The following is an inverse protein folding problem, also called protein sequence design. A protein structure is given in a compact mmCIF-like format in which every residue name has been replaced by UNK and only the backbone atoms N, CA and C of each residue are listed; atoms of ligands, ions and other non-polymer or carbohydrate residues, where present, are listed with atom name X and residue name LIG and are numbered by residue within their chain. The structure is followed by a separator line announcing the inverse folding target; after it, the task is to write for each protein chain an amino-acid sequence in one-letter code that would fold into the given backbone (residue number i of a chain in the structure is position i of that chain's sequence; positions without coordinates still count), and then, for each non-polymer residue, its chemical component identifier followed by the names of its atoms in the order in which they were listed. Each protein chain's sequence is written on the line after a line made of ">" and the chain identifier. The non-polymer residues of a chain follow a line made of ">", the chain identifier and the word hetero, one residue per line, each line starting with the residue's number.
data_IF_793358687190
#
_entry.id   IF_793358687190
#
_cell.length_a   1.000
_cell.length_b   1.000
_cell.length_c   1.000
_cell.angle_alpha   90.00
_cell.angle_beta   90.00
_cell.angle_gamma   90.00
#
_symmetry.space_group_name_H-M   'P 1'
#
loop_
_entity.id
_entity.type
_entity.pdbx_description
1 polymer ?
#
# COMPACT_ATOMS: atom_id res chain seq x y z
N UNK A 1 28.77 -21.30 12.31
CA UNK A 1 27.84 -19.93 12.12
C UNK A 1 27.98 -19.01 12.95
N UNK A 2 28.51 -18.00 12.55
CA UNK A 2 28.37 -16.64 13.22
C UNK A 2 27.09 -16.13 13.89
N UNK A 3 27.15 -15.57 14.98
CA UNK A 3 25.74 -14.80 16.10
C UNK A 3 25.33 -14.01 15.36
N UNK A 4 23.96 -14.32 15.47
CA UNK A 4 23.37 -13.15 14.46
C UNK A 4 23.08 -11.67 14.84
N UNK A 5 23.61 -11.77 16.51
CA UNK A 5 23.76 -10.80 17.50
C UNK A 5 24.49 -9.50 16.79
N UNK A 6 25.50 -9.79 15.95
CA UNK A 6 26.90 -8.69 15.83
C UNK A 6 26.18 -8.27 14.01
N UNK A 7 25.00 -8.32 13.73
CA UNK A 7 24.55 -8.06 12.46
C UNK A 7 23.78 -6.68 12.89
N UNK A 8 24.45 -5.56 11.97
CA UNK A 8 24.39 -3.82 12.00
C UNK A 8 23.66 -3.77 10.98
N UNK A 9 24.01 -4.28 10.14
CA UNK A 9 23.15 -3.56 8.79
C UNK A 9 22.59 -4.96 7.70
N UNK A 10 21.69 -4.90 7.06
CA UNK A 10 20.65 -5.59 6.30
C UNK A 10 20.60 -4.79 4.59
N UNK A 11 20.89 -5.49 3.77
CA UNK A 11 21.20 -5.84 2.53
C UNK A 11 19.69 -6.21 1.87
N UNK A 12 18.39 -5.31 1.34
CA UNK A 12 17.61 -6.11 0.99
C UNK A 12 17.85 -6.23 -0.98
N UNK A 13 17.29 -7.27 -1.38
CA UNK A 13 17.92 -7.07 -2.94
C UNK A 13 16.74 -7.64 -3.46
N UNK A 14 16.00 -7.34 -4.72
CA UNK A 14 15.48 -7.94 -5.62
C UNK A 14 16.30 -7.98 -7.16
N UNK A 15 16.35 -9.31 -7.62
CA UNK A 15 16.85 -9.24 -8.58
C UNK A 15 15.57 -9.65 -9.75
N UNK A 16 15.25 -9.34 -10.78
CA UNK A 16 14.63 -10.19 -11.75
C UNK A 16 13.14 -8.85 -12.11
N UNK A 17 12.45 -9.33 -13.14
CA UNK A 17 11.48 -8.74 -13.64
C UNK A 17 10.64 -7.65 -12.90
N UNK A 18 10.31 -6.31 -13.15
CA UNK A 18 9.22 -5.55 -12.55
C UNK A 18 8.70 -5.60 -11.13
N UNK A 19 9.37 -5.42 -10.11
CA UNK A 19 8.80 -5.18 -8.81
C UNK A 19 7.53 -4.59 -9.08
N UNK A 20 6.14 -5.48 -8.24
CA UNK A 20 4.64 -5.28 -9.17
C UNK A 20 4.32 -3.60 -8.28
N UNK A 21 4.93 -3.00 -7.80
CA UNK A 21 5.06 -1.58 -7.62
C UNK A 21 6.16 -0.39 -8.35
N UNK A 22 5.92 0.29 -9.40
CA UNK A 22 6.42 1.34 -10.07
C UNK A 22 7.19 2.13 -9.16
N UNK A 23 8.68 2.06 -9.30
CA UNK A 23 9.36 2.80 -8.72
C UNK A 23 10.00 2.28 -7.78
N UNK A 24 9.87 1.14 -7.35
CA UNK A 24 10.22 0.16 -6.52
C UNK A 24 11.87 0.27 -6.02
N UNK A 25 13.08 0.36 -5.61
CA UNK A 25 14.31 0.16 -5.88
C UNK A 25 14.44 -1.13 -5.87
N UNK A 26 14.91 -1.51 -6.72
CA UNK A 26 15.21 -2.87 -6.59
C UNK A 26 16.77 -3.68 -5.49
N UNK A 27 16.98 -2.42 -4.89
CA UNK A 27 17.64 -2.92 -3.86
C UNK A 27 17.63 -1.67 -2.80
N UNK A 28 17.51 -1.90 -1.02
CA UNK A 28 17.88 -1.10 0.20
C UNK A 28 18.48 -1.69 1.43
N UNK A 29 19.05 -0.82 1.89
CA UNK A 29 19.30 -0.74 3.02
C UNK A 29 19.10 -0.65 4.34
N UNK A 30 19.12 -1.08 5.31
CA UNK A 30 18.83 -1.33 6.78
C UNK A 30 19.83 -1.04 7.61
N UNK A 31 20.02 0.04 8.05
CA UNK A 31 20.77 0.13 9.38
C UNK A 31 20.39 0.98 10.59
N UNK A 32 19.14 0.75 10.87
CA UNK A 32 18.60 1.06 11.69
C UNK A 32 18.64 0.14 12.93
N UNK A 33 19.26 -0.38 14.53
CA UNK A 33 19.41 -1.22 14.95
C UNK A 33 17.91 -1.42 15.78
N UNK A 34 16.89 -0.99 15.51
CA UNK A 34 15.55 -1.54 15.99
C UNK A 34 15.12 -1.70 14.84
N UNK A 35 15.34 -1.58 13.43
CA UNK A 35 14.64 -2.37 12.08
C UNK A 35 16.03 -3.70 11.57
N UNK A 36 17.06 -3.45 12.05
CA UNK A 36 17.74 -4.87 11.77
C UNK A 36 17.22 -6.37 13.18
N UNK A 37 16.92 -5.53 14.32
CA UNK A 37 16.29 -6.63 15.27
C UNK A 37 15.12 -6.99 15.02
N UNK A 38 13.79 -6.70 14.50
CA UNK A 38 12.72 -6.65 13.64
C UNK A 38 12.90 -8.08 12.55
N UNK A 39 13.87 -7.46 12.00
CA UNK A 39 14.29 -8.09 10.69
C UNK A 39 14.66 -9.81 11.29
N UNK A 40 16.17 -9.78 12.03
CA UNK A 40 16.51 -10.16 12.84
C UNK A 40 15.57 -11.48 13.63
N UNK A 41 14.84 -11.16 14.11
CA UNK A 41 13.42 -12.19 14.82
C UNK A 41 12.31 -12.67 13.70
N UNK A 42 12.25 -11.79 12.78
CA UNK A 42 11.47 -12.93 12.04
C UNK A 42 12.42 -14.44 11.08
N UNK A 43 13.56 -13.97 10.71
CA UNK A 43 14.65 -14.82 10.37
C UNK A 43 14.88 -16.26 11.39
N UNK A 44 14.76 -15.89 12.50
CA UNK A 44 15.10 -16.86 13.46
C UNK A 44 13.29 -17.90 13.87
N UNK A 45 12.25 -17.06 13.52
CA UNK A 45 11.28 -17.79 13.57
C UNK A 45 10.87 -18.61 12.11
N UNK A 46 11.56 -18.24 11.54
CA UNK A 46 11.31 -18.78 10.18
C UNK A 46 12.14 -20.34 9.77
N UNK A 47 11.17 -21.81 8.98
CA UNK A 47 11.50 -22.33 8.35
C UNK A 47 12.95 -22.57 7.66
N UNK A 48 13.72 -23.72 8.49
CA UNK A 48 14.96 -23.40 7.80
C UNK A 48 14.97 -24.18 6.37
N UNK A 49 15.38 -23.71 5.83
CA UNK A 49 15.18 -24.40 4.02
C UNK A 49 16.14 -25.41 4.11
N UNK A 50 15.47 -26.64 3.68
CA UNK A 50 15.91 -27.54 3.27
C UNK A 50 17.57 -27.40 2.27
N UNK A 51 18.25 -28.51 2.10
CA UNK A 51 19.80 -27.19 1.35
C UNK A 51 18.92 -27.93 0.31
N UNK A 52 18.50 -28.64 -0.35
CA UNK A 52 17.59 -28.86 -1.81
C UNK A 52 16.71 -28.35 -2.33
N UNK A 53 16.40 -27.00 -1.54
CA UNK A 53 15.01 -25.84 -2.32
C UNK A 53 15.67 -25.49 -3.28
N UNK A 54 14.67 -25.46 -4.38
CA UNK A 54 14.76 -25.58 -5.45
C UNK A 54 14.69 -23.76 -5.90
N UNK A 55 16.14 -23.44 -6.60
CA UNK A 55 16.11 -21.92 -6.85
C UNK A 55 15.85 -21.69 -8.15
N UNK A 56 14.43 -21.36 -8.35
CA UNK A 56 14.00 -20.97 -9.58
C UNK A 56 15.00 -20.03 -10.59
N UNK A 57 15.32 -20.18 -11.51
CA UNK A 57 16.52 -19.15 -12.41
C UNK A 57 15.44 -18.60 -13.52
N UNK A 58 14.25 -18.99 -13.23
CA UNK A 58 13.18 -18.32 -13.80
C UNK A 58 12.64 -16.29 -13.85
N UNK A 59 12.77 -16.75 -12.28
CA UNK A 59 12.01 -15.42 -11.40
C UNK A 59 13.21 -15.07 -10.32
N UNK A 60 13.82 -13.89 -10.70
CA UNK A 60 15.15 -13.58 -9.62
C UNK A 60 14.26 -13.11 -8.57
N UNK A 61 15.03 -14.00 -7.70
CA UNK A 61 14.27 -14.35 -6.13
C UNK A 61 15.07 -12.97 -5.46
N UNK A 62 14.10 -12.82 -4.26
CA UNK A 62 14.28 -12.15 -2.99
C UNK A 62 15.79 -12.48 -2.45
N UNK A 63 16.43 -11.58 -2.21
CA UNK A 63 17.76 -12.14 -1.30
C UNK A 63 18.34 -10.78 -0.14
N UNK A 64 18.77 -11.68 0.97
CA UNK A 64 19.28 -10.77 1.88
C UNK A 64 20.52 -10.80 2.78
N UNK A 65 20.98 -10.28 2.45
CA UNK A 65 22.21 -10.00 3.24
C UNK A 65 22.89 -9.71 4.51
N UNK A 66 23.28 -10.07 5.64
CA UNK A 66 23.52 -9.92 6.62
C UNK A 66 25.08 -9.18 7.28
N UNK A 67 25.27 -7.82 7.53
CA UNK A 67 26.76 -7.52 7.70
C UNK A 67 27.02 -7.14 9.17
N UNK A 68 28.33 -7.75 9.67
CA UNK A 68 28.83 -6.54 11.02
C UNK A 68 29.15 -5.40 10.97
N UNK A 69 29.27 -5.05 11.73
CA UNK A 69 30.08 -3.76 11.86
C UNK A 69 31.70 -3.25 10.99
N UNK A 70 32.12 -4.84 10.66
CA UNK A 70 33.34 -4.50 10.18
C UNK A 70 33.25 -4.46 8.74
N UNK A 71 31.55 -4.44 8.53
CA UNK A 71 31.32 -4.93 6.86
C UNK A 71 31.19 -5.99 6.75
N UNK A 72 31.65 -7.17 7.27
CA UNK A 72 31.58 -8.59 6.77
C UNK A 72 30.46 -9.24 6.81
N UNK A 73 29.97 -9.95 5.69
CA UNK A 73 29.07 -10.58 5.10
C UNK A 73 28.95 -11.80 6.15
N UNK A 74 28.08 -11.84 7.07
CA UNK A 74 27.59 -12.87 8.19
C UNK A 74 26.81 -13.82 7.50
N UNK A 75 25.52 -13.52 6.72
CA UNK A 75 24.60 -14.23 6.23
C UNK A 75 23.98 -14.12 5.08
N UNK A 76 23.95 -14.88 3.97
CA UNK A 76 22.80 -14.37 3.19
C UNK A 76 21.98 -15.42 3.52
N UNK A 77 20.66 -14.98 3.06
CA UNK A 77 19.21 -15.79 2.94
C UNK A 77 18.77 -15.33 1.12
N UNK A 78 17.98 -16.34 0.63
CA UNK A 78 17.75 -16.90 -0.39
C UNK A 78 16.42 -17.51 -0.97
N UNK A 79 15.71 -16.89 -1.78
CA UNK A 79 14.21 -17.93 -2.34
C UNK A 79 13.04 -17.47 -1.52
N UNK A 80 13.55 -17.18 0.00
CA UNK A 80 12.65 -16.83 1.62
C UNK A 80 12.59 -15.46 1.36
N UNK A 81 12.01 -14.43 1.50
CA UNK A 81 11.79 -13.24 1.83
C UNK A 81 11.09 -13.04 3.40
N UNK A 82 11.76 -12.48 4.23
CA UNK A 82 11.13 -12.73 5.29
C UNK A 82 9.43 -12.51 5.45
N UNK A 83 8.82 -12.44 6.31
CA UNK A 83 6.75 -11.58 5.66
C UNK A 83 7.25 -10.11 6.43
N UNK A 84 8.10 -9.86 7.13
CA UNK A 84 8.48 -8.77 7.29
C UNK A 84 8.90 -7.70 6.15
N UNK A 85 9.14 -8.56 5.00
CA UNK A 85 9.74 -7.76 3.79
C UNK A 85 9.15 -7.73 2.54
N UNK A 86 7.72 -8.29 2.82
CA UNK A 86 6.78 -8.59 1.68
C UNK A 86 6.18 -7.19 1.49
N UNK A 87 6.49 -6.47 0.35
CA UNK A 87 5.64 -5.21 0.30
C UNK A 87 3.85 -4.95 0.09
N UNK A 88 3.98 -6.85 0.07
CA UNK A 88 2.05 -6.77 -0.49
C UNK A 88 1.53 -6.24 1.29
N UNK A 89 2.51 -6.46 2.02
CA UNK A 89 1.51 -6.49 3.57
C UNK A 89 1.97 -5.20 4.65
N UNK A 90 0.81 -4.82 5.21
CA UNK A 90 1.48 -3.09 5.96
C UNK A 90 2.48 -3.54 6.76
N UNK A 91 1.72 -4.69 7.65
CA UNK A 91 2.97 -4.71 9.03
C UNK A 91 4.20 -5.34 8.44
N UNK A 92 4.39 -5.25 7.23
CA UNK A 92 5.44 -6.23 7.04
C UNK A 92 6.57 -5.02 6.23
N UNK A 93 6.71 -3.75 6.59
CA UNK A 93 7.86 -2.44 6.50
C UNK A 93 8.66 -2.60 8.04
N UNK A 94 9.54 -1.90 7.52
CA UNK A 94 10.23 -1.82 8.95
C UNK A 94 9.97 -0.48 9.40
N UNK A 95 9.85 -0.86 11.38
CA UNK A 95 9.26 0.22 12.00
C UNK A 95 8.72 1.81 11.58
N UNK A 96 10.44 2.52 11.42
CA UNK A 96 10.25 3.78 10.97
C UNK A 96 9.35 4.56 10.04
N UNK A 97 9.03 3.62 8.88
CA UNK A 97 8.42 3.91 8.00
C UNK A 97 6.92 3.67 8.44
N UNK A 98 6.49 2.77 9.14
CA UNK A 98 5.07 2.48 9.15
C UNK A 98 4.82 3.80 10.72
N UNK A 99 5.95 4.48 11.48
CA UNK A 99 5.31 5.28 12.25
C UNK A 99 5.65 6.88 11.21
N UNK A 100 6.24 6.89 10.52
CA UNK A 100 5.90 8.30 9.59
C UNK A 100 5.13 7.64 8.40
N UNK A 101 4.20 6.86 8.27
CA UNK A 101 2.84 6.95 7.63
C UNK A 101 1.71 7.02 8.83
N UNK A 102 1.89 6.79 9.99
CA UNK A 102 0.95 6.98 10.75
C UNK A 102 1.17 8.60 11.54
N UNK A 103 2.11 9.25 11.56
CA UNK A 103 2.35 10.43 11.78
C UNK A 103 1.60 12.05 10.44
N UNK A 104 1.71 11.15 9.31
CA UNK A 104 1.75 11.79 8.45
C UNK A 104 -0.24 11.30 8.23
N UNK A 105 -1.02 10.79 8.88
CA UNK A 105 -2.39 10.36 8.64
C UNK A 105 -2.90 12.10 9.24
N UNK A 106 -4.28 12.37 8.69
CA UNK A 106 -5.17 13.34 9.42
C UNK A 106 -5.07 13.05 10.61
N UNK A 107 -5.06 14.25 11.78
CA UNK A 107 -5.66 14.17 13.33
C UNK A 107 -6.77 12.89 13.51
N UNK A 108 -7.69 12.99 12.79
CA UNK A 108 -9.00 12.47 12.71
C UNK A 108 -9.18 10.89 12.93
N UNK A 109 -7.95 10.37 11.92
CA UNK A 109 -7.30 8.91 11.29
C UNK A 109 -6.09 8.64 11.97
N UNK A 110 -5.13 9.49 12.58
CA UNK A 110 -3.94 9.06 13.09
C UNK A 110 -3.89 7.86 14.07
N UNK A 111 -4.65 8.07 15.10
CA UNK A 111 -4.35 6.84 16.34
C UNK A 111 -5.03 5.43 15.58
N UNK A 112 -5.93 5.23 14.34
CA UNK A 112 -6.33 4.25 13.45
C UNK A 112 -4.95 3.88 12.69
N UNK A 113 -4.61 4.76 11.89
CA UNK A 113 -3.30 4.41 11.39
C UNK A 113 -1.93 3.87 12.24
N UNK A 114 -2.04 4.69 13.04
CA UNK A 114 -0.90 3.72 14.05
C UNK A 114 -1.30 2.52 14.87
N UNK A 115 -2.68 2.27 14.88
CA UNK A 115 -3.14 1.07 15.47
C UNK A 115 -2.38 -0.42 14.17
N UNK A 116 -2.71 0.41 13.04
CA UNK A 116 -2.70 -0.42 11.95
C UNK A 116 -1.55 -0.45 11.31
N UNK A 117 -0.83 0.44 12.00
CA UNK A 117 0.97 0.69 11.64
C UNK A 117 1.87 -0.46 12.51
N UNK A 118 1.04 -1.22 13.60
CA UNK A 118 1.73 -2.41 14.59
C UNK A 118 0.86 -3.24 14.53
N UNK A 119 0.23 -3.74 13.09
CA UNK A 119 -0.17 -4.76 12.66
C UNK A 119 -1.65 -5.01 13.44
N UNK A 120 -2.36 -4.40 13.97
CA UNK A 120 -3.21 -4.19 14.32
C UNK A 120 -4.50 -5.07 13.24
N UNK A 121 -5.11 -5.88 13.00
CA UNK A 121 -6.16 -6.41 12.03
C UNK A 121 -7.72 -5.48 12.48
N UNK A 122 -7.18 -4.54 12.07
CA UNK A 122 -8.26 -3.58 12.08
C UNK A 122 -9.22 -3.98 10.56
N UNK A 123 -9.86 -4.85 11.03
CA UNK A 123 -10.83 -5.29 9.89
C UNK A 123 -11.56 -4.11 9.03
N UNK A 124 -12.07 -4.85 7.41
CA UNK A 124 -12.93 -3.66 7.22
C UNK A 124 -13.69 -2.85 7.35
N UNK A 125 -13.61 -1.63 7.76
CA UNK A 125 -14.66 -0.24 8.53
C UNK A 125 -14.30 0.30 9.97
N UNK A 126 -13.42 -0.23 10.54
CA UNK A 126 -12.46 0.32 11.76
C UNK A 126 -11.93 1.63 12.16
N UNK A 127 -12.46 2.84 10.98
CA UNK A 127 -12.11 3.88 11.64
C UNK A 127 -13.54 4.78 11.77
N UNK A 128 -14.03 4.72 12.64
CA UNK A 128 -14.98 5.56 13.50
C UNK A 128 -15.01 6.85 12.96
N UNK A 129 -16.09 7.11 11.99
CA UNK A 129 -16.40 8.62 11.99
C UNK A 129 -15.06 9.37 10.86
N UNK A 130 -14.14 9.03 10.15
CA UNK A 130 -13.25 10.12 9.37
C UNK A 130 -14.24 10.29 8.02
N UNK A 131 -14.30 11.55 7.98
CA UNK A 131 -14.73 12.08 6.84
C UNK A 131 -14.27 11.21 5.51
N UNK A 132 -14.98 10.66 4.60
CA UNK A 132 -14.36 9.77 3.12
C UNK A 132 -13.81 10.87 2.23
N UNK A 133 -13.89 12.18 2.19
CA UNK A 133 -13.39 13.01 1.91
C UNK A 133 -11.56 13.40 1.95
N UNK A 134 -11.44 13.76 3.68
CA UNK A 134 -10.21 13.53 3.84
C UNK A 134 -9.80 12.11 3.80
N UNK A 135 -10.16 10.99 3.33
CA UNK A 135 -9.92 9.88 2.90
C UNK A 135 -9.03 9.86 1.69
N UNK A 136 -9.94 9.95 0.78
CA UNK A 136 -9.52 11.21 -0.66
C UNK A 136 -8.66 11.97 -0.47
N UNK A 137 -8.22 12.97 0.35
CA UNK A 137 -7.27 13.61 -0.05
C UNK A 137 -6.22 13.31 0.27
N UNK A 138 -6.14 12.47 1.86
CA UNK A 138 -4.92 11.84 2.18
C UNK A 138 -4.47 10.83 1.07
N UNK A 139 -5.23 9.95 0.05
CA UNK A 139 -4.90 8.96 -0.82
C UNK A 139 -4.41 9.46 -1.99
N UNK A 140 -4.64 10.82 -2.14
CA UNK A 140 -4.08 11.57 -3.08
C UNK A 140 -3.10 12.87 -2.68
N UNK A 141 -2.56 12.59 -1.09
CA UNK A 141 -1.04 13.03 -1.16
C UNK A 141 -0.12 12.73 -1.71
N UNK A 142 0.90 13.26 -2.41
CA UNK A 142 2.26 13.03 -3.18
C UNK A 142 3.15 12.94 -2.14
N UNK A 143 4.09 11.87 -1.93
CA UNK A 143 4.88 11.15 -0.74
C UNK A 143 5.87 11.79 -1.92
N UNK A 144 6.73 12.15 -1.22
CA UNK A 144 8.31 12.36 -1.00
C UNK A 144 9.32 11.56 -1.05
N UNK A 145 8.67 10.13 -0.22
CA UNK A 145 9.66 9.54 0.21
C UNK A 145 9.46 8.00 -0.71
N UNK A 146 10.58 7.37 -1.26
CA UNK A 146 10.51 5.64 -0.93
C UNK A 146 10.19 5.51 0.14
N UNK A 147 9.57 4.29 -0.04
CA UNK A 147 9.53 2.85 -0.40
C UNK A 147 8.54 1.93 -0.60
N UNK A 148 8.74 1.34 1.11
CA UNK A 148 7.91 0.47 1.50
C UNK A 148 6.78 1.36 2.52
N UNK A 149 6.90 2.92 2.66
CA UNK A 149 6.22 3.60 3.70
C UNK A 149 4.84 3.88 2.87
N UNK A 150 5.22 4.29 1.07
CA UNK A 150 4.31 4.76 0.53
C UNK A 150 3.32 3.51 0.38
N UNK A 151 3.48 1.88 0.23
CA UNK A 151 2.27 0.96 0.19
C UNK A 151 1.45 1.19 1.48
N UNK A 152 1.84 1.35 2.72
CA UNK A 152 1.51 1.59 3.64
C UNK A 152 0.12 2.78 3.44
N UNK A 153 0.80 3.65 3.04
CA UNK A 153 -0.04 4.84 2.37
C UNK A 153 -0.84 4.95 1.67
N UNK A 154 -0.62 3.69 1.00
CA UNK A 154 -1.72 3.43 -0.07
C UNK A 154 -2.60 2.79 0.10
N UNK A 155 -2.47 1.44 0.75
CA UNK A 155 -3.06 0.45 0.95
C UNK A 155 -4.36 0.74 2.08
N UNK A 156 -3.89 1.09 3.01
CA UNK A 156 -4.87 2.14 4.01
C UNK A 156 -6.27 2.95 3.89
N UNK A 157 -5.86 3.79 3.35
CA UNK A 157 -7.13 4.54 3.10
C UNK A 157 -7.83 3.98 1.91
N UNK A 158 -7.23 3.31 0.98
CA UNK A 158 -7.97 2.18 0.00
C UNK A 158 -8.96 1.10 0.83
N UNK A 159 -8.32 0.75 1.83
CA UNK A 159 -9.31 -0.66 2.60
C UNK A 159 -10.11 0.14 3.68
N UNK A 160 -10.02 1.77 3.60
CA UNK A 160 -11.40 2.61 4.26
C UNK A 160 -12.39 2.93 3.21
N UNK A 161 -12.07 3.03 1.82
CA UNK A 161 -13.31 3.27 1.01
C UNK A 161 -13.51 2.14 0.64
N UNK A 162 -12.69 0.55 0.67
CA UNK A 162 -13.40 -0.09 0.54
C UNK A 162 -14.75 -0.76 1.06
N UNK A 163 -14.63 0.21 2.77
CA UNK A 163 -15.98 -0.70 3.17
C UNK A 163 -17.07 0.53 3.06
N UNK A 164 -16.75 1.67 2.50
CA UNK A 164 -18.03 2.74 2.63
C UNK A 164 -18.64 2.33 1.41
N UNK A 165 -20.11 2.83 1.74
CA UNK A 165 -21.39 2.77 0.42
C UNK A 165 -20.86 3.26 -0.36
N UNK A 166 -21.52 3.20 -1.13
CA UNK A 166 -21.12 3.52 -2.62
C UNK A 166 -21.84 5.24 -2.69
N UNK A 167 -22.86 5.71 -2.25
CA UNK A 167 -23.96 6.97 -1.84
C UNK A 167 -23.12 7.68 -1.14
N UNK A 168 -22.04 6.77 -0.11
CA UNK A 168 -21.16 8.11 0.56
C UNK A 168 -20.00 8.18 0.36
N UNK A 169 -19.23 7.14 -0.65
CA UNK A 169 -18.08 7.75 -1.62
C UNK A 169 -18.42 8.64 -2.81
N UNK A 170 -19.79 8.53 -3.16
CA UNK A 170 -20.09 9.88 -4.38
C UNK A 170 -20.46 11.00 -3.66
N UNK A 171 -21.22 11.22 -2.25
CA UNK A 171 -20.96 12.09 -1.66
C UNK A 171 -19.74 12.95 -1.46
N UNK A 172 -18.88 12.10 -0.90
CA UNK A 172 -17.18 12.32 -0.81
C UNK A 172 -17.33 13.15 -1.76
N UNK A 173 -16.86 12.42 -2.78
CA UNK A 173 -16.46 13.19 -4.52
C UNK A 173 -16.81 14.45 -4.79
N UNK A 174 -17.91 14.96 -4.34
CA UNK A 174 -18.59 15.83 -4.59
C UNK A 174 -17.86 17.45 -3.40
N UNK A 175 -17.61 16.79 -2.33
CA UNK A 175 -17.16 17.40 -1.52
C UNK A 175 -15.47 17.42 -1.00
N UNK A 176 -14.66 16.65 -1.61
CA UNK A 176 -13.29 16.92 -1.75
C UNK A 176 -12.72 18.19 -2.44
N UNK A 177 -11.28 18.38 -2.38
CA UNK A 177 -10.44 19.01 -2.83
C UNK A 177 -9.84 18.52 -4.12
N UNK A 178 -8.64 19.48 -4.69
CA UNK A 178 -8.26 18.92 -5.65
C UNK A 178 -7.46 18.05 -5.85
N UNK A 179 -6.78 17.85 -4.70
CA UNK A 179 -6.06 16.98 -4.24
C UNK A 179 -6.97 15.25 -3.90
N UNK A 180 -7.79 15.24 -3.70
CA UNK A 180 -8.68 14.37 -3.42
C UNK A 180 -9.44 14.31 -4.38
N UNK A 181 -9.73 14.43 -5.29
CA UNK A 181 -10.17 14.24 -6.43
C UNK A 181 -8.89 13.41 -7.57
N UNK A 182 -8.04 13.56 -7.43
CA UNK A 182 -6.98 12.54 -7.51
C UNK A 182 -6.83 11.36 -6.84
N UNK A 183 -7.47 11.27 -5.51
CA UNK A 183 -7.30 10.24 -4.84
C UNK A 183 -8.39 9.41 -4.80
N UNK A 184 -9.71 10.04 -5.01
CA UNK A 184 -10.69 9.36 -5.64
C UNK A 184 -10.68 8.87 -7.02
N UNK A 185 -10.13 9.43 -8.49
CA UNK A 185 -9.59 9.00 -9.57
C UNK A 185 -8.88 7.85 -9.34
N UNK A 186 -8.05 7.52 -8.62
CA UNK A 186 -7.01 6.54 -8.53
C UNK A 186 -7.69 5.27 -7.52
N UNK A 187 -8.89 5.58 -6.19
CA UNK A 187 -10.06 4.62 -5.95
C UNK A 187 -10.62 3.99 -6.65
N UNK A 188 -11.76 4.54 -7.70
CA UNK A 188 -12.60 4.74 -9.17
C UNK A 188 -12.18 3.67 -9.99
N UNK A 189 -11.01 4.37 -10.13
CA UNK A 189 -10.56 3.02 -11.22
C UNK A 189 -9.30 2.06 -10.80
N UNK A 190 -9.05 1.76 -9.23
CA UNK A 190 -8.69 0.32 -8.73
C UNK A 190 -9.59 -0.02 -8.83
N UNK A 191 -9.10 -1.55 -8.38
CA UNK A 191 -9.70 -3.16 -8.19
C UNK A 191 -10.66 -3.06 -6.87
N UNK A 192 -10.54 -2.47 -5.78
CA UNK A 192 -11.26 -2.40 -4.90
C UNK A 192 -12.79 -1.45 -5.11
N UNK A 193 -12.50 -1.05 -6.04
CA UNK A 193 -14.04 -0.42 -6.73
C UNK A 193 -14.71 -1.38 -7.97
N UNK A 194 -13.95 -1.85 -8.85
CA UNK A 194 -14.15 -1.99 -9.87
C UNK A 194 -14.68 -3.60 -9.65
N UNK A 195 -14.14 -4.55 -8.60
CA UNK A 195 -14.63 -5.74 -8.80
C UNK A 195 -16.02 -6.02 -7.91
N UNK A 196 -16.45 -4.28 -7.13
CA UNK A 196 -17.96 -4.88 -6.76
C UNK A 196 -18.91 -5.17 -7.82
N UNK A 197 -19.71 -5.50 -7.08
CA UNK A 197 -21.37 -6.16 -8.01
C UNK A 197 -21.71 -4.66 -8.68
N UNK A 198 -22.33 -4.99 -9.87
CA UNK A 198 -22.94 -3.79 -11.21
C UNK A 198 -23.57 -2.46 -9.90
N UNK A 199 -25.16 -3.40 -9.08
CA UNK A 199 -25.69 -2.22 -8.45
C UNK A 199 -25.05 -1.51 -7.56
N UNK A 200 -23.99 -1.86 -7.00
CA UNK A 200 -22.75 -0.88 -5.97
C UNK A 200 -21.52 -0.37 -6.84
N UNK A 201 -21.94 -0.75 -7.96
CA UNK A 201 -20.74 0.51 -9.05
C UNK A 201 -21.36 1.51 -9.55
N UNK A 202 -23.15 2.17 -8.96
CA UNK A 202 -23.65 3.15 -9.58
C UNK A 202 -23.49 4.24 -8.60
N UNK A 203 -22.76 5.78 -9.69
CA UNK A 203 -22.56 6.61 -8.88
C UNK A 203 -23.26 7.31 -9.55
N UNK A 204 -24.31 8.61 -8.95
CA UNK A 204 -25.10 9.69 -9.56
C UNK A 204 -24.24 10.51 -10.16
N UNK A 205 -25.25 11.09 -11.62
CA UNK A 205 -24.39 11.68 -12.62
C UNK A 205 -23.24 13.15 -11.97
N UNK A 206 -23.47 13.84 -10.89
CA UNK A 206 -22.50 14.64 -10.46
C UNK A 206 -21.41 14.03 -10.37
N UNK A 207 -21.09 13.32 -9.26
CA UNK A 207 -19.80 12.45 -9.15
C UNK A 207 -19.22 11.66 -10.38
N UNK A 208 -20.10 10.91 -11.09
CA UNK A 208 -19.58 10.41 -11.91
C UNK A 208 -18.82 11.34 -12.64
N UNK A 209 -19.14 12.90 -13.44
CA UNK A 209 -18.95 13.39 -14.55
C UNK A 209 -17.55 14.34 -13.97
N UNK A 210 -17.78 14.95 -12.19
CA UNK A 210 -16.45 15.37 -11.48
C UNK A 210 -15.05 14.46 -11.72
N UNK A 211 -15.32 13.32 -11.43
CA UNK A 211 -14.48 11.94 -12.06
C UNK A 211 -13.65 11.65 -13.18
N UNK A 212 -14.91 12.23 -14.19
CA UNK A 212 -14.58 11.99 -15.30
C UNK A 212 -13.36 12.89 -15.96
N UNK A 213 -14.32 14.19 -16.09
CA UNK A 213 -13.59 15.53 -16.00
C UNK A 213 -12.05 15.86 -15.21
N UNK A 214 -12.11 15.16 -14.24
CA UNK A 214 -10.84 15.76 -13.66
C UNK A 214 -9.82 14.27 -13.95
N UNK A 215 -10.14 13.09 -14.30
CA UNK A 215 -9.25 12.17 -15.02
C UNK A 215 -8.62 12.56 -16.53
N UNK A 216 -9.64 12.83 -17.14
CA UNK A 216 -9.30 14.11 -18.34
C UNK A 216 -8.46 14.71 -18.56
N UNK A 217 -8.40 15.61 -17.37
CA UNK A 217 -7.53 16.83 -17.02
C UNK A 217 -5.81 15.75 -16.04
N UNK A 218 -6.03 15.32 -15.76
CA UNK A 218 -4.47 14.74 -14.92
C UNK A 218 -4.80 13.29 -14.88
N UNK A 219 -5.13 12.59 -15.03
CA UNK A 219 -5.04 11.22 -15.04
C UNK A 219 -5.52 10.98 -16.29
N UNK A 220 -5.07 10.49 -17.45
CA UNK A 220 -5.97 9.94 -18.76
C UNK A 220 -5.64 8.59 -19.10
N UNK A 221 -4.90 8.20 -18.42
CA UNK A 221 -4.82 6.38 -17.98
C UNK A 221 -5.51 5.96 -17.34
N UNK A 222 -6.48 6.51 -16.32
CA UNK A 222 -7.57 6.13 -15.96
C UNK A 222 -8.96 6.03 -16.37
N UNK A 223 -9.22 7.03 -17.15
CA UNK A 223 -10.50 7.51 -18.22
C UNK A 223 -10.78 6.19 -18.75
N UNK A 224 -10.66 4.97 -19.21
CA UNK A 224 -11.45 4.15 -20.27
C UNK A 224 -11.47 3.55 -19.21
N UNK A 225 -10.99 3.00 -17.95
CA UNK A 225 -11.62 2.17 -16.43
C UNK A 225 -12.87 3.01 -16.13
N UNK A 226 -12.85 4.13 -16.06
CA UNK A 226 -13.87 4.92 -15.29
C UNK A 226 -15.14 4.96 -15.84
N UNK A 227 -14.92 5.24 -17.23
CA UNK A 227 -16.29 4.99 -18.14
C UNK A 227 -16.56 3.79 -18.55
N UNK A 228 -16.64 2.89 -18.63
CA UNK A 228 -16.85 1.38 -18.59
C UNK A 228 -17.43 0.96 -17.51
N UNK A 229 -16.54 1.43 -15.95
CA UNK A 229 -16.97 0.48 -14.64
C UNK A 229 -17.60 1.48 -13.78
N UNK A 230 -17.78 2.64 -13.85
CA UNK A 230 -18.48 3.56 -13.25
C UNK A 230 -20.01 3.68 -13.84
N UNK A 231 -20.38 3.27 -13.05
CA UNK A 231 -22.02 3.19 -14.18
C UNK A 231 -23.13 4.42 -13.49
N UNK A 232 -23.93 5.10 -14.56
CA UNK A 232 -24.88 5.96 -13.88
C UNK A 232 -26.04 5.03 -12.94
N UNK A 233 -26.39 5.57 -11.73
CA UNK A 233 -27.73 5.22 -10.91
C UNK A 233 -29.07 5.40 -12.03
N UNK A 234 -29.79 4.82 -11.33
CA UNK A 234 -31.24 4.30 -12.06
C UNK A 234 -32.16 5.50 -11.74
N UNK A 235 -31.78 6.82 -11.23
CA UNK A 235 -32.62 8.12 -11.37
C UNK A 235 -32.13 8.76 -12.68
N UNK A 236 -30.88 8.59 -12.86
CA UNK A 236 -30.61 9.00 -13.72
C UNK A 236 -30.75 8.80 -15.66
N UNK A 237 -31.71 7.45 -15.39
CA UNK A 237 -31.84 6.60 -17.00
C UNK A 237 -33.39 6.99 -17.06
N UNK A 238 -33.77 7.42 -16.69
CA UNK A 238 -35.13 7.90 -17.29
C UNK A 238 -35.48 8.96 -17.51
N UNK A 239 -35.11 10.00 -17.72
CA UNK A 239 -34.65 11.40 -18.47
C UNK A 239 -33.77 11.46 -19.75
N UNK A 240 -34.91 10.87 -20.35
CA UNK A 240 -34.69 11.16 -22.07
C UNK A 240 -35.65 12.00 -22.71
#
# INVERSE_FOLDING_TARGET
>A
MKPLSRTVRVVVSEHGHSSPLPDHPSSYEITDPGEVREVLATLEEAPRPAPDDFVCMCGGEPSLALYDAGGQRIRSVHGHRPPLLDPARSHSLPLRHRAAWAAAAPPVVRDWAAARARGADAGPGTAPDAPLGLVFSWLGTPWTGGDAARLLARAAPLALLAAAATEELAWAVRQTDAAGLDGAVDFFAGEGFTTRHPKKRRVGATARDLLLRHARRHRPEHLPVLERRVLRAAEDRIRR
#
